data_IF_350520724936
#
_entry.id   IF_350520724936
#
_cell.length_a   1.000
_cell.length_b   1.000
_cell.length_c   1.000
_cell.angle_alpha   90.00
_cell.angle_beta   90.00
_cell.angle_gamma   90.00
#
_symmetry.space_group_name_H-M   'P 1'
#
loop_
_entity.id
_entity.type
_entity.pdbx_description
1 polymer ?
#
# COMPACT_ATOMS: atom_id res chain seq x y z
N UNK A 1 6.49 5.76 -13.19
CA UNK A 1 5.35 6.12 -11.97
C UNK A 1 4.68 7.15 -12.20
N UNK A 2 3.41 7.52 -12.15
CA UNK A 2 2.85 8.73 -11.81
C UNK A 2 1.94 8.43 -10.88
N UNK A 3 1.53 9.89 -10.00
CA UNK A 3 0.92 10.17 -9.22
C UNK A 3 -0.32 11.02 -9.04
N UNK A 4 -1.22 11.29 -8.73
CA UNK A 4 -2.14 12.38 -8.58
C UNK A 4 -2.85 11.86 -6.88
N UNK A 5 -3.53 13.56 -7.15
CA UNK A 5 -3.79 14.13 -5.86
C UNK A 5 -5.08 14.68 -5.84
N UNK A 6 -6.14 14.86 -5.03
CA UNK A 6 -7.46 15.40 -5.11
C UNK A 6 -7.78 15.84 -3.73
N UNK A 7 -7.60 17.15 -3.38
CA UNK A 7 -8.35 17.00 -1.96
C UNK A 7 -10.16 17.39 -2.59
N UNK A 8 -11.02 16.95 -1.60
CA UNK A 8 -12.76 16.71 -1.55
C UNK A 8 -12.77 16.91 -0.25
N UNK A 9 -14.26 17.70 -0.34
CA UNK A 9 -14.82 18.03 1.02
C UNK A 9 -14.55 16.75 1.98
N UNK A 10 -13.26 16.76 3.52
CA UNK A 10 -13.65 15.56 4.17
C UNK A 10 -12.55 14.72 3.53
N UNK A 11 -12.00 14.83 2.80
CA UNK A 11 -11.39 13.48 2.28
C UNK A 11 -9.89 14.32 1.27
N UNK A 12 -8.89 13.14 1.17
CA UNK A 12 -7.72 13.03 0.32
C UNK A 12 -7.91 11.93 -0.66
N UNK A 13 -8.72 12.36 -1.87
CA UNK A 13 -8.06 10.90 -2.85
C UNK A 13 -7.10 11.09 -3.56
N UNK A 14 -6.28 9.71 -3.64
CA UNK A 14 -4.72 9.60 -3.83
C UNK A 14 -4.69 8.76 -5.13
N UNK A 15 -4.06 8.86 -6.14
CA UNK A 15 -4.05 7.49 -6.87
C UNK A 15 -2.26 7.63 -7.23
N UNK A 16 -2.21 6.20 -8.05
CA UNK A 16 -0.80 5.87 -8.27
C UNK A 16 -1.38 5.03 -9.27
N UNK A 17 0.10 5.64 -10.53
CA UNK A 17 0.23 4.38 -11.28
C UNK A 17 1.39 4.18 -11.75
N UNK A 18 1.55 2.56 -11.11
CA UNK A 18 2.73 1.93 -10.59
C UNK A 18 3.34 1.21 -12.23
N UNK A 19 4.63 1.33 -13.35
CA UNK A 19 4.48 0.78 -14.31
C UNK A 19 5.15 -0.50 -13.87
N UNK A 20 5.11 -1.57 -14.42
CA UNK A 20 5.54 -3.35 -14.07
C UNK A 20 6.75 -3.37 -14.42
N UNK A 21 7.72 -2.50 -14.48
CA UNK A 21 9.30 -2.47 -14.80
C UNK A 21 9.92 -2.06 -13.34
N UNK A 22 8.60 -1.19 -12.96
CA UNK A 22 9.36 -0.85 -11.09
C UNK A 22 9.39 -2.18 -10.18
N UNK A 23 8.53 -3.29 -10.42
CA UNK A 23 9.01 -4.62 -9.89
C UNK A 23 9.65 -5.59 -10.12
N UNK A 24 10.37 -5.57 -12.02
CA UNK A 24 11.21 -6.18 -12.75
C UNK A 24 10.02 -7.50 -12.93
N UNK A 25 9.18 -7.30 -12.93
CA UNK A 25 7.90 -8.40 -13.47
C UNK A 25 6.88 -8.21 -13.97
N UNK A 26 6.09 -8.35 -14.25
CA UNK A 26 4.68 -7.96 -14.74
C UNK A 26 4.18 -9.48 -14.19
N UNK A 27 2.98 -9.21 -13.26
CA UNK A 27 2.02 -10.21 -13.03
C UNK A 27 1.66 -11.06 -13.42
N UNK A 28 1.22 -12.38 -13.75
CA UNK A 28 0.19 -12.92 -13.93
C UNK A 28 -0.87 -13.36 -14.11
N UNK A 29 -2.17 -13.89 -14.44
CA UNK A 29 -3.35 -14.05 -13.93
C UNK A 29 -2.92 -14.98 -12.99
N UNK A 30 -3.62 -15.16 -12.28
CA UNK A 30 -3.83 -16.12 -10.94
C UNK A 30 -2.55 -16.13 -9.66
N UNK A 31 -1.34 -15.10 -10.13
CA UNK A 31 -0.23 -14.91 -9.46
C UNK A 31 -0.67 -13.93 -7.98
N UNK A 32 -0.31 -14.55 -6.50
CA UNK A 32 -0.14 -13.81 -5.29
C UNK A 32 0.97 -13.30 -5.39
N UNK A 33 0.84 -11.86 -4.99
CA UNK A 33 1.94 -11.13 -4.42
C UNK A 33 1.84 -10.89 -3.02
N UNK A 34 2.92 -10.68 -2.46
CA UNK A 34 2.35 -10.24 -1.18
C UNK A 34 2.87 -8.23 -0.71
N UNK A 35 2.24 -7.96 -0.12
CA UNK A 35 2.43 -6.41 -0.03
C UNK A 35 1.40 -5.91 1.11
N UNK A 36 1.43 -4.58 1.50
CA UNK A 36 0.40 -4.15 2.44
C UNK A 36 0.64 -2.05 1.54
N UNK A 37 -0.33 -1.73 2.60
CA UNK A 37 -1.02 -0.07 1.88
C UNK A 37 -1.03 0.21 3.73
N UNK A 38 -0.03 1.60 3.82
CA UNK A 38 0.08 2.26 4.53
C UNK A 38 -0.34 3.47 4.79
N UNK A 39 -0.22 3.88 5.87
CA UNK A 39 -0.64 5.80 5.89
C UNK A 39 0.33 6.19 6.88
N UNK A 40 1.10 7.66 6.90
CA UNK A 40 1.46 7.71 8.30
C UNK A 40 1.24 9.21 8.01
N UNK A 41 0.86 9.75 9.25
CA UNK A 41 -0.36 11.22 9.18
C UNK A 41 -0.01 11.76 10.48
N UNK A 42 -0.18 13.19 10.58
CA UNK A 42 0.15 13.77 11.54
C UNK A 42 1.93 13.94 11.69
N UNK A 43 2.16 14.67 13.32
CA UNK A 43 3.46 15.13 13.62
C UNK A 43 3.93 14.50 14.81
N UNK A 44 4.67 14.47 15.12
CA UNK A 44 5.06 14.34 17.05
C UNK A 44 4.47 13.16 17.34
N UNK A 45 3.96 13.23 18.77
CA UNK A 45 3.66 11.52 19.65
C UNK A 45 1.97 11.63 18.95
N UNK A 46 0.98 12.54 18.63
CA UNK A 46 0.03 12.43 17.49
C UNK A 46 -0.08 11.71 16.40
N UNK A 47 1.41 11.20 15.68
CA UNK A 47 1.36 10.85 14.58
C UNK A 47 0.54 9.05 14.47
N UNK A 48 -0.34 9.61 13.90
CA UNK A 48 -1.38 8.09 13.34
C UNK A 48 -0.19 7.35 12.40
N UNK A 49 -0.42 5.82 12.60
CA UNK A 49 -0.03 5.07 11.72
C UNK A 49 -0.85 4.06 11.72
N UNK A 50 -1.48 3.83 10.31
CA UNK A 50 -1.76 2.52 9.67
C UNK A 50 -1.61 1.87 8.63
N UNK A 51 -2.35 0.83 8.64
CA UNK A 51 -2.10 -0.29 7.84
C UNK A 51 -3.42 -1.17 7.74
N UNK A 52 -3.29 -1.43 6.18
CA UNK A 52 -4.49 -2.83 5.47
C UNK A 52 -4.32 -3.91 6.82
N UNK A 53 -3.30 -4.64 6.67
CA UNK A 53 -2.80 -5.74 7.32
C UNK A 53 -1.90 -5.58 8.64
N UNK A 54 -2.33 -5.48 9.67
CA UNK A 54 -1.98 -4.87 10.81
C UNK A 54 -0.12 -5.98 11.18
N UNK A 55 0.16 -4.73 11.25
CA UNK A 55 2.10 -4.88 11.44
C UNK A 55 2.25 -5.85 12.99
N UNK A 56 1.26 -5.33 13.78
CA UNK A 56 1.53 -6.09 15.16
C UNK A 56 2.82 -5.85 15.86
N UNK A 57 3.36 -5.04 15.95
CA UNK A 57 4.81 -5.23 16.58
C UNK A 57 4.28 -4.01 17.51
N UNK A 58 5.81 -3.84 18.37
CA UNK A 58 5.45 -3.10 19.59
C UNK A 58 6.01 -1.80 19.35
N UNK A 59 6.30 -1.48 18.85
CA UNK A 59 6.58 0.31 18.05
C UNK A 59 5.93 0.08 16.59
N UNK A 60 5.58 1.39 15.94
CA UNK A 60 5.18 1.31 14.68
C UNK A 60 6.66 0.90 13.67
N UNK A 61 6.09 -0.08 13.03
CA UNK A 61 7.74 -0.59 11.93
C UNK A 61 6.30 -1.50 10.84
N UNK A 62 6.61 -0.18 9.70
CA UNK A 62 6.14 -0.68 8.40
C UNK A 62 7.02 -1.58 7.56
N UNK A 63 8.30 -2.27 7.86
CA UNK A 63 8.89 -2.85 7.06
C UNK A 63 8.62 -4.16 8.20
N UNK A 64 7.51 -5.03 7.55
CA UNK A 64 7.44 -6.36 8.42
C UNK A 64 7.11 -7.26 7.55
N UNK A 65 7.61 -8.20 6.80
CA UNK A 65 7.56 -8.68 5.44
C UNK A 65 6.64 -9.66 5.48
N UNK A 66 6.87 -10.23 7.38
CA UNK A 66 5.76 -11.89 7.31
C UNK A 66 4.45 -11.16 7.71
N UNK A 67 3.95 -9.75 7.59
CA UNK A 67 2.71 -9.41 8.05
C UNK A 67 1.75 -9.20 6.70
N UNK A 68 2.64 -8.98 5.58
CA UNK A 68 1.82 -8.75 4.15
C UNK A 68 0.75 -9.46 3.88
N UNK A 69 -0.24 -8.57 3.76
CA UNK A 69 -1.51 -9.23 2.94
C UNK A 69 -0.79 -9.90 1.60
N UNK A 70 -2.16 -10.66 0.98
CA UNK A 70 -1.80 -11.05 -0.40
C UNK A 70 -2.88 -10.23 -1.56
N UNK A 71 -2.36 -9.84 -2.83
CA UNK A 71 -2.81 -9.66 -3.72
C UNK A 71 -2.86 -10.25 -4.99
N UNK A 72 -3.89 -10.76 -5.27
CA UNK A 72 -4.11 -12.07 -5.82
C UNK A 72 -4.59 -11.57 -7.40
N UNK A 73 -3.54 -11.29 -8.58
CA UNK A 73 -3.71 -10.53 -9.37
C UNK A 73 -4.76 -11.54 -10.71
N UNK A 74 -6.12 -11.25 -10.75
CA UNK A 74 -7.49 -11.68 -11.64
C UNK A 74 -7.11 -11.20 -12.46
N UNK A 75 -6.96 -11.85 -13.87
CA UNK A 75 -7.43 -11.19 -15.59
C UNK A 75 -7.97 -10.15 -15.73
N UNK A 76 -8.23 -9.12 -16.56
CA UNK A 76 -9.35 -8.05 -16.89
C UNK A 76 -10.17 -9.37 -17.29
N UNK A 77 -11.55 -8.96 -17.31
CA UNK A 77 -12.98 -9.58 -17.75
C UNK A 77 -12.49 -8.98 -19.02
#
# INVERSE_FOLDING_TARGET
METAARIEDGRVRMAMKIPWEAFGRKPKTGDVWRGNILRCVGKGPERGYLAWQPTRTETPNFHVPDKFGEFKFVGQR
#
